data_IF_910855214773
#
_entry.id   IF_910855214773
#
_cell.length_a   1.000
_cell.length_b   1.000
_cell.length_c   1.000
_cell.angle_alpha   90.00
_cell.angle_beta   90.00
_cell.angle_gamma   90.00
#
_symmetry.space_group_name_H-M   'P 1'
#
loop_
_entity.id
_entity.type
_entity.pdbx_description
1 polymer ?
#
# COMPACT_ATOMS: atom_id res chain seq x y z
N UNK A 1 -11.27 -7.34 14.43
CA UNK A 1 -10.36 -7.89 13.54
C UNK A 1 -8.82 -7.55 13.23
N UNK A 2 -8.16 -8.66 13.60
CA UNK A 2 -6.52 -7.87 12.93
C UNK A 2 -6.50 -9.26 12.28
N UNK A 3 -5.31 -8.62 10.97
CA UNK A 3 -4.82 -10.08 10.05
C UNK A 3 -3.07 -9.47 10.33
N UNK A 4 -2.39 -10.53 9.82
CA UNK A 4 -0.91 -10.34 9.76
C UNK A 4 -0.52 -9.89 8.34
N UNK A 5 0.21 -8.67 8.82
CA UNK A 5 1.14 -8.13 7.27
C UNK A 5 1.06 -8.86 6.35
N UNK A 6 0.93 -7.84 5.24
CA UNK A 6 0.74 -9.10 3.73
C UNK A 6 -0.05 -10.29 3.67
N UNK A 7 -0.59 -10.46 4.83
CA UNK A 7 -1.09 -12.06 4.78
C UNK A 7 -2.33 -12.43 3.89
N UNK A 8 -3.01 -13.49 3.02
CA UNK A 8 -4.12 -13.73 2.68
C UNK A 8 -5.63 -12.82 2.82
N UNK A 9 -5.79 -12.66 4.67
CA UNK A 9 -6.68 -12.33 5.07
C UNK A 9 -6.52 -11.14 4.96
N UNK A 10 -5.28 -10.03 4.76
CA UNK A 10 -4.79 -8.59 5.03
C UNK A 10 -5.01 -8.08 3.28
N UNK A 11 -4.75 -8.84 2.49
CA UNK A 11 -4.62 -8.52 1.29
C UNK A 11 -6.09 -8.70 0.46
N UNK A 12 -7.31 -9.70 1.23
CA UNK A 12 -8.34 -9.69 0.94
C UNK A 12 -8.96 -8.40 1.27
N UNK A 13 -8.75 -8.11 2.68
CA UNK A 13 -9.16 -7.11 3.58
C UNK A 13 -8.61 -5.16 2.45
N UNK A 14 -7.67 -5.26 1.97
CA UNK A 14 -6.76 -4.06 1.21
C UNK A 14 -8.18 -4.12 -0.11
N UNK A 15 -8.33 -5.36 -0.77
CA UNK A 15 -9.36 -5.86 -2.08
C UNK A 15 -10.44 -5.48 -1.67
N UNK A 16 -11.26 -5.42 -0.64
CA UNK A 16 -12.50 -5.05 -0.73
C UNK A 16 -12.36 -3.65 -0.04
N UNK A 17 -11.53 -3.44 0.57
CA UNK A 17 -11.19 -1.64 1.18
C UNK A 17 -11.20 -0.84 -0.57
N UNK A 18 -9.86 -0.79 -1.29
CA UNK A 18 -10.23 -0.10 -2.73
C UNK A 18 -11.05 -0.59 -3.53
N UNK A 19 -11.98 -1.56 -3.56
CA UNK A 19 -12.68 -2.08 -4.58
C UNK A 19 -13.81 -1.15 -4.14
N UNK A 20 -14.30 -1.00 -3.05
CA UNK A 20 -15.70 0.05 -2.56
C UNK A 20 -15.14 1.41 -2.72
N UNK A 21 -14.28 1.91 -1.97
CA UNK A 21 -13.85 2.96 -2.34
C UNK A 21 -13.45 3.62 -3.73
N UNK A 22 -13.52 3.46 -4.82
CA UNK A 22 -13.13 3.31 -6.14
C UNK A 22 -14.64 3.32 -6.64
N UNK A 23 -15.32 1.97 -6.34
CA UNK A 23 -16.92 2.29 -6.91
C UNK A 23 -17.35 3.37 -6.16
N UNK A 24 -17.62 4.17 -5.40
CA UNK A 24 -17.75 5.64 -5.26
C UNK A 24 -17.36 6.44 -6.09
N UNK A 25 -15.58 6.41 -6.06
CA UNK A 25 -15.53 7.55 -7.45
C UNK A 25 -15.47 7.27 -8.66
N UNK A 26 -16.21 5.79 -9.22
CA UNK A 26 -16.86 5.92 -10.40
C UNK A 26 -17.89 6.78 -10.54
N UNK A 27 -18.78 7.46 -9.54
CA UNK A 27 -19.57 8.28 -9.69
C UNK A 27 -19.12 9.64 -9.55
N UNK A 28 -18.52 10.00 -8.21
CA UNK A 28 -18.21 11.42 -8.22
C UNK A 28 -17.09 11.93 -8.72
N UNK A 29 -15.98 11.16 -9.19
CA UNK A 29 -15.09 11.85 -9.97
C UNK A 29 -14.07 10.59 -11.00
N UNK A 30 -15.12 10.14 -12.09
CA UNK A 30 -15.04 8.96 -13.21
C UNK A 30 -13.72 9.46 -14.09
N UNK A 31 -12.79 10.84 -13.99
CA UNK A 31 -11.68 10.63 -13.92
C UNK A 31 -10.52 10.49 -13.26
N UNK A 32 -10.69 9.92 -12.16
CA UNK A 32 -9.59 9.25 -11.14
C UNK A 32 -8.90 8.02 -11.91
N UNK A 33 -7.52 8.54 -11.86
CA UNK A 33 -6.74 7.71 -12.40
C UNK A 33 -4.92 7.61 -11.79
N UNK A 34 -4.54 6.33 -11.20
CA UNK A 34 -3.36 6.18 -10.73
C UNK A 34 -2.95 4.30 -10.54
N UNK A 35 -1.75 4.24 -10.23
CA UNK A 35 -1.52 2.82 -9.96
C UNK A 35 -0.55 3.06 -9.51
N UNK A 36 -0.01 1.73 -8.66
CA UNK A 36 0.81 1.52 -7.74
C UNK A 36 1.23 -0.28 -7.45
N UNK A 37 2.25 -0.29 -7.06
CA UNK A 37 2.37 -1.54 -6.79
C UNK A 37 3.59 -1.54 -5.85
N UNK A 38 3.00 -2.68 -4.49
CA UNK A 38 4.40 -2.72 -3.38
C UNK A 38 4.71 -3.79 -3.37
N UNK A 39 6.51 -4.09 -3.19
CA UNK A 39 7.36 -5.21 -3.10
C UNK A 39 7.20 -5.53 -1.80
N UNK A 40 7.32 -6.76 -0.69
CA UNK A 40 8.38 -6.55 0.65
C UNK A 40 9.47 -7.82 0.16
N UNK A 41 10.18 -7.80 0.28
CA UNK A 41 11.77 -8.49 0.75
C UNK A 41 11.76 -8.94 1.55
N UNK A 42 12.41 -9.87 1.49
CA UNK A 42 12.72 -11.36 2.80
C UNK A 42 11.56 -11.21 3.45
N UNK A 43 10.33 -11.93 3.09
CA UNK A 43 9.52 -11.98 3.85
C UNK A 43 9.55 -13.39 4.57
N UNK A 44 8.78 -13.65 5.57
CA UNK A 44 8.77 -14.43 6.33
C UNK A 44 8.46 -15.90 5.94
N UNK A 45 8.90 -16.87 6.15
CA UNK A 45 8.74 -18.25 5.42
C UNK A 45 7.20 -19.08 5.24
N UNK A 46 6.61 -18.54 6.31
CA UNK A 46 5.04 -18.59 6.63
C UNK A 46 3.99 -18.31 5.74
N UNK A 47 4.57 -16.80 5.02
CA UNK A 47 4.18 -16.51 4.07
C UNK A 47 4.59 -16.77 2.78
N UNK A 48 5.70 -16.75 2.83
CA UNK A 48 6.57 -17.28 0.86
C UNK A 48 7.64 -18.43 1.56
N UNK A 49 7.66 -19.55 1.60
CA UNK A 49 8.18 -20.78 1.72
C UNK A 49 9.07 -20.82 0.63
N UNK A 50 8.89 -20.29 -0.52
CA UNK A 50 10.28 -20.27 -1.69
C UNK A 50 11.26 -18.75 -1.25
N UNK A 51 11.06 -17.97 -0.44
CA UNK A 51 11.63 -17.02 0.36
C UNK A 51 11.39 -15.43 -1.31
N UNK A 52 10.17 -16.10 -1.86
CA UNK A 52 9.92 -15.05 -3.13
C UNK A 52 9.57 -14.03 -2.49
N UNK A 53 9.81 -12.75 -3.30
CA UNK A 53 9.13 -11.19 -2.68
C UNK A 53 7.60 -11.51 -2.46
N UNK A 54 6.56 -10.67 -1.52
CA UNK A 54 5.27 -11.04 -1.81
C UNK A 54 5.06 -9.30 -2.53
N UNK A 55 4.12 -9.54 -3.39
CA UNK A 55 3.80 -8.31 -3.81
C UNK A 55 2.47 -8.37 -4.48
N UNK A 56 1.70 -6.94 -4.20
CA UNK A 56 0.38 -6.64 -4.85
C UNK A 56 0.31 -5.44 -5.62
N UNK A 57 -0.52 -5.07 -6.20
CA UNK A 57 -0.76 -3.63 -7.12
C UNK A 57 -2.27 -3.37 -6.99
N UNK A 58 -2.37 -2.16 -7.11
CA UNK A 58 -3.80 -1.10 -7.66
C UNK A 58 -3.45 -0.77 -8.68
N UNK A 59 -4.21 -0.51 -9.50
CA UNK A 59 -4.63 0.37 -10.95
C UNK A 59 -6.28 0.81 -10.95
N UNK A 60 -6.35 1.80 -10.95
CA UNK A 60 -7.02 2.73 -11.04
C UNK A 60 -7.41 3.68 -12.53
N UNK A 61 -7.86 2.89 -13.35
CA UNK A 61 -7.99 3.59 -14.75
C UNK A 61 -9.50 3.44 -14.99
N UNK A 62 -9.91 4.53 -16.17
CA UNK A 62 -11.16 4.65 -17.09
C UNK A 62 -12.54 3.90 -15.93
N UNK A 63 -12.54 4.53 -14.42
CA UNK A 63 -13.66 4.05 -13.46
C UNK A 63 -13.05 2.43 -13.13
N UNK A 64 -12.23 1.69 -13.65
CA UNK A 64 -12.08 0.49 -13.29
C UNK A 64 -10.94 0.12 -12.14
N UNK A 65 -11.04 -0.93 -11.47
CA UNK A 65 -10.01 -1.35 -10.28
C UNK A 65 -9.46 -2.71 -10.79
N UNK A 66 -8.26 -2.69 -11.01
CA UNK A 66 -7.47 -4.22 -10.91
C UNK A 66 -6.61 -3.83 -9.76
N UNK A 67 -7.24 -4.89 -8.70
CA UNK A 67 -5.90 -5.31 -7.68
C UNK A 67 -6.07 -7.09 -8.06
N UNK A 68 -4.40 -6.93 -7.47
CA UNK A 68 -3.94 -8.57 -7.46
C UNK A 68 -2.56 -8.39 -6.58
N UNK A 69 -2.25 -10.06 -6.38
CA UNK A 69 -0.90 -10.43 -6.07
C UNK A 69 0.25 -9.96 -7.17
N UNK A 70 1.46 -9.68 -6.93
CA UNK A 70 1.98 -9.93 -7.87
C UNK A 70 3.22 -8.76 -8.14
N UNK A 71 4.11 -8.60 -8.21
CA UNK A 71 4.80 -7.45 -8.97
C UNK A 71 4.44 -6.52 -10.19
N UNK A 72 4.37 -5.60 -10.22
CA UNK A 72 4.23 -4.95 -11.54
C UNK A 72 5.27 -3.54 -11.95
N UNK A 73 5.69 -3.40 -12.71
CA UNK A 73 6.59 -2.00 -13.32
C UNK A 73 5.68 -1.39 -14.05
N UNK A 74 4.61 -0.97 -14.44
CA UNK A 74 3.86 -0.69 -15.58
C UNK A 74 2.83 0.28 -14.50
N UNK A 75 2.95 0.82 -13.39
CA UNK A 75 2.50 1.32 -12.25
C UNK A 75 2.90 2.65 -12.16
N UNK A 76 2.44 3.46 -12.32
CA UNK A 76 2.68 5.32 -11.80
C UNK A 76 3.82 5.51 -10.53
N UNK A 77 3.36 4.24 -9.34
CA UNK A 77 4.49 4.31 -7.88
C UNK A 77 4.49 2.78 -7.87
N UNK A 78 6.39 2.42 -7.87
CA UNK A 78 6.48 1.44 -7.33
C UNK A 78 7.02 1.41 -6.04
N UNK A 79 7.01 0.65 -5.04
CA UNK A 79 7.69 0.73 -3.93
C UNK A 79 8.37 -0.59 -3.38
N UNK A 80 9.48 -0.47 -3.36
CA UNK A 80 10.01 -1.94 -2.86
C UNK A 80 10.35 -1.39 -1.29
N UNK A 81 10.69 -2.39 -0.24
CA UNK A 81 10.69 -2.57 0.62
C UNK A 81 10.63 -4.20 1.86
N UNK A 82 11.74 -3.71 2.72
CA UNK A 82 12.64 -5.23 3.19
C UNK A 82 10.76 -5.46 4.38
N UNK A 83 10.13 -5.97 4.43
CA UNK A 83 9.11 -6.73 5.12
C UNK A 83 9.59 -6.42 6.50
N UNK A 84 10.47 -7.06 7.45
CA UNK A 84 10.04 -6.54 8.47
C UNK A 84 10.07 -4.79 8.89
N UNK A 85 11.22 -4.53 8.11
CA UNK A 85 10.89 -2.79 8.07
C UNK A 85 10.03 -1.94 8.11
N UNK A 86 9.20 -2.03 7.04
CA UNK A 86 7.92 -1.85 6.76
C UNK A 86 6.61 -2.15 7.59
N UNK A 87 6.53 -2.79 8.59
CA UNK A 87 5.66 -3.33 9.69
C UNK A 87 5.57 -2.51 10.59
N UNK A 88 6.24 -2.10 11.05
CA UNK A 88 5.82 -0.54 12.18
C UNK A 88 5.15 0.55 11.33
N UNK A 89 5.38 0.93 10.14
CA UNK A 89 4.80 1.73 9.31
C UNK A 89 3.78 1.31 9.18
N UNK A 90 3.38 0.26 8.47
CA UNK A 90 1.95 -0.55 8.00
C UNK A 90 1.13 -0.19 9.23
N UNK A 91 1.76 -0.50 10.63
CA UNK A 91 0.63 -0.85 11.84
C UNK A 91 0.18 0.99 12.44
N UNK A 92 1.24 1.72 12.00
CA UNK A 92 1.18 3.45 12.53
C UNK A 92 -0.23 4.20 12.14
N UNK A 93 -1.25 3.92 12.77
CA UNK A 93 -2.70 4.51 12.47
C UNK A 93 -1.82 6.19 12.69
N UNK A 94 -2.18 7.19 11.63
CA UNK A 94 -2.10 8.33 12.05
C UNK A 94 -3.43 9.37 12.85
N UNK A 95 -4.26 8.80 12.67
CA UNK A 95 -5.78 9.23 13.06
C UNK A 95 -6.35 10.09 12.81
N UNK A 96 -5.93 10.55 11.20
CA UNK A 96 -5.68 12.26 10.46
C UNK A 96 -5.42 12.92 11.07
N UNK A 97 -4.27 12.58 12.07
CA UNK A 97 -3.76 13.56 13.03
C UNK A 97 -1.63 14.36 12.38
N UNK A 98 -1.99 15.86 11.75
CA UNK A 98 -0.59 15.96 11.16
C UNK A 98 0.64 15.93 11.65
N UNK A 99 0.94 15.79 13.10
CA UNK A 99 1.57 15.60 13.91
C UNK A 99 2.14 13.71 13.47
N UNK A 100 1.28 13.04 13.43
CA UNK A 100 1.42 11.98 13.05
C UNK A 100 1.67 11.17 11.89
N UNK A 101 0.84 12.53 10.96
CA UNK A 101 1.71 11.94 9.34
C UNK A 101 2.82 12.30 9.25
N UNK A 102 2.92 13.66 10.00
CA UNK A 102 4.57 13.96 10.19
C UNK A 102 5.87 12.87 10.45
N UNK A 103 5.30 11.84 11.62
CA UNK A 103 6.00 10.81 12.07
C UNK A 103 5.90 9.95 10.98
N UNK A 104 5.12 9.47 10.42
CA UNK A 104 4.54 8.38 9.27
C UNK A 104 5.80 8.81 8.29
N UNK A 105 5.91 9.83 7.77
CA UNK A 105 6.54 10.26 6.86
C UNK A 105 7.90 10.06 7.04
N UNK A 106 8.58 10.30 8.53
CA UNK A 106 9.86 10.61 9.09
C UNK A 106 10.00 9.48 8.73
N UNK A 107 9.38 7.95 9.39
CA UNK A 107 9.12 6.74 9.52
C UNK A 107 9.49 6.09 8.08
N UNK A 108 9.23 6.79 7.23
CA UNK A 108 9.22 6.35 5.40
C UNK A 108 10.93 7.21 5.09
N UNK A 109 10.63 7.68 5.40
CA UNK A 109 12.62 8.79 5.21
C UNK A 109 13.33 8.17 5.84
N UNK A 110 13.02 7.61 7.14
CA UNK A 110 14.58 6.92 7.67
C UNK A 110 14.89 5.09 6.79
N UNK A 111 13.57 4.70 6.51
CA UNK A 111 13.82 3.59 5.77
C UNK A 111 14.29 3.58 4.45
N UNK A 112 14.55 4.71 3.81
CA UNK A 112 14.91 4.97 2.42
C UNK A 112 16.73 5.56 2.85
N UNK A 113 17.17 6.27 3.90
CA UNK A 113 17.96 6.90 4.17
C UNK A 113 19.20 5.22 4.28
N UNK A 114 18.31 4.22 5.15
CA UNK A 114 19.12 3.07 5.74
C UNK A 114 18.64 2.09 4.25
N UNK A 115 18.80 2.48 3.16
CA UNK A 115 18.35 1.67 1.79
C UNK A 115 17.41 0.86 1.96
N UNK A 116 16.63 0.37 3.05
CA UNK A 116 15.81 -0.53 3.20
C UNK A 116 14.47 -0.34 2.16
N UNK A 117 13.99 0.89 1.93
CA UNK A 117 12.86 1.47 0.85
C UNK A 117 13.68 2.26 -0.14
N UNK A 118 12.95 1.65 -1.09
CA UNK A 118 12.72 2.18 -2.51
C UNK A 118 11.73 2.97 -3.13
N UNK A 119 11.81 4.18 -3.56
CA UNK A 119 10.53 4.28 -4.55
C UNK A 119 10.73 4.74 -5.87
N UNK A 120 10.01 4.51 -6.76
CA UNK A 120 10.24 4.20 -8.23
C UNK A 120 9.23 4.79 -8.92
N UNK A 121 9.30 5.70 -9.48
CA UNK A 121 7.97 6.72 -10.72
C UNK A 121 7.86 7.89 -9.75
N UNK A 122 6.13 8.36 -10.02
CA UNK A 122 6.25 9.33 -9.61
C UNK A 122 5.06 9.47 -8.54
N UNK A 123 5.13 9.56 -7.06
CA UNK A 123 4.00 10.08 -5.80
C UNK A 123 2.55 10.66 -6.37
N UNK A 124 3.51 11.85 -7.15
CA UNK A 124 2.15 12.94 -7.32
C UNK A 124 1.50 12.77 -8.31
N UNK A 125 1.05 11.44 -9.09
CA UNK A 125 0.08 11.04 -9.51
C UNK A 125 -1.02 10.23 -8.59
N UNK A 126 -0.69 10.33 -7.68
CA UNK A 126 -1.79 10.26 -6.59
C UNK A 126 -2.83 10.86 -6.62
N UNK A 127 -4.05 10.88 -6.77
CA UNK A 127 -5.08 11.69 -6.96
C UNK A 127 -5.56 11.85 -5.55
N UNK A 128 -5.10 13.14 -5.03
CA UNK A 128 -5.69 13.48 -3.24
C UNK A 128 -7.21 12.72 -3.24
N UNK A 129 -7.65 13.08 -4.10
CA UNK A 129 -9.56 12.54 -3.88
C UNK A 129 -9.53 11.24 -3.96
N UNK A 130 -8.79 10.20 -3.48
CA UNK A 130 -8.33 8.68 -3.30
C UNK A 130 -8.38 8.73 -1.99
N UNK A 131 -7.80 9.79 -1.05
CA UNK A 131 -7.99 9.84 0.18
C UNK A 131 -6.91 8.92 1.08
N UNK A 132 -6.81 8.69 2.05
CA UNK A 132 -6.27 7.68 2.98
C UNK A 132 -6.76 6.31 3.20
N UNK A 133 -5.97 5.82 2.47
CA UNK A 133 -6.34 3.74 2.96
C UNK A 133 -5.34 3.70 3.94
N UNK A 134 -4.48 4.52 4.27
CA UNK A 134 -3.19 3.85 5.51
C UNK A 134 -3.75 3.28 6.87
N UNK A 135 -4.80 4.77 7.28
CA UNK A 135 -5.22 4.41 8.78
C UNK A 135 -6.20 3.48 9.04
N UNK A 136 -6.88 2.96 7.62
CA UNK A 136 -8.16 2.08 7.87
C UNK A 136 -7.38 0.87 7.66
N UNK A 137 -6.22 0.27 7.17
CA UNK A 137 -5.46 -0.55 6.87
C UNK A 137 -4.44 -0.81 8.31
N UNK A 138 -4.05 0.29 8.68
CA UNK A 138 -3.22 -0.03 9.83
C UNK A 138 -3.98 -0.32 11.22
N UNK A 139 -5.30 -0.02 11.00
CA UNK A 139 -6.42 -0.42 12.17
C UNK A 139 -6.76 -1.92 12.41
N UNK A 140 -6.41 -2.65 10.96
CA UNK A 140 -6.50 -3.60 10.94
C UNK A 140 -5.19 -4.78 10.83
N UNK A 141 -4.18 -3.92 11.21
CA UNK A 141 -2.64 -4.87 10.71
C UNK A 141 -2.34 -5.03 12.08
N UNK A 142 -2.01 -6.53 12.31
CA UNK A 142 -1.10 -6.83 13.70
C UNK A 142 -0.26 -6.78 14.02
#
# INVERSE_FOLDING_TARGET
MTYAFASPGWMAFMHGLVTERVRRFQTEAPDISWSLCEVFTDPPADLSPDGSPLAWHCIVRDGEVTFGEGERDDVDVKIVIDYEAVVPLGRYDTRGEPARQAELAAMAQALRDAGKMQVIGDRSKRDPRVGDFHDIIARVTA
#
